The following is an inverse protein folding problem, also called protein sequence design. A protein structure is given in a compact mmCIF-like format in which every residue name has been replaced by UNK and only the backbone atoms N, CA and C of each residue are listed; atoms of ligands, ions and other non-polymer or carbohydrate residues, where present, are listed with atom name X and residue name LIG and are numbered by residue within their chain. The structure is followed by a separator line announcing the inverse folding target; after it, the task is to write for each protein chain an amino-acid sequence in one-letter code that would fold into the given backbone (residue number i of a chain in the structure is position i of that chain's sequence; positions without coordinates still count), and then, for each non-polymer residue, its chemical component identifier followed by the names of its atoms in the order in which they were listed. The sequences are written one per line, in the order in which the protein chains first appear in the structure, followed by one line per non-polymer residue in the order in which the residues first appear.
data_IF_111085291892
#
_entry.id   IF_111085291892
#
_cell.length_a   1.000
_cell.length_b   1.000
_cell.length_c   1.000
_cell.angle_alpha   90.00
_cell.angle_beta   90.00
_cell.angle_gamma   90.00
#
_symmetry.space_group_name_H-M   'P 1'
#
loop_
_entity.id
_entity.type
_entity.pdbx_description
1 polymer ?
#
# COMPACT_ATOMS: atom_id res chain seq x y z
N UNK A 1 -4.60 13.73 5.08
CA UNK A 1 -5.55 13.14 3.50
C UNK A 1 -4.89 11.79 3.38
N UNK A 2 -5.67 11.08 3.26
CA UNK A 2 -5.87 9.34 3.29
C UNK A 2 -5.89 9.03 1.59
N UNK A 3 -4.82 9.03 1.44
CA UNK A 3 -3.88 8.78 0.10
C UNK A 3 -4.68 7.19 -0.44
N UNK A 4 -5.06 6.71 -1.01
CA UNK A 4 -5.67 5.83 -1.69
C UNK A 4 -4.86 5.58 -2.82
N UNK A 5 -4.32 4.72 -2.39
CA UNK A 5 -3.13 3.98 -3.70
C UNK A 5 -3.05 2.78 -4.72
N UNK A 6 -3.52 3.23 -5.73
CA UNK A 6 -3.77 2.22 -7.07
C UNK A 6 -2.36 1.80 -7.60
N UNK A 7 -2.02 0.66 -7.39
CA UNK A 7 -0.52 -0.17 -8.04
C UNK A 7 -0.66 -1.07 -8.78
N UNK A 8 -0.11 -1.65 -9.42
CA UNK A 8 -0.01 -3.47 -10.02
C UNK A 8 1.31 -3.93 -9.39
N UNK A 9 1.22 -4.62 -8.89
CA UNK A 9 2.23 -5.60 -8.24
C UNK A 9 3.01 -6.19 -9.43
N UNK A 10 3.85 -5.52 -9.70
CA UNK A 10 5.52 -5.79 -10.55
C UNK A 10 6.16 -7.45 -10.14
N UNK A 11 6.71 -6.88 -8.61
CA UNK A 11 7.43 -7.98 -8.19
C UNK A 11 7.10 -8.08 -6.50
N UNK A 12 7.41 -9.40 -7.00
CA UNK A 12 7.26 -9.81 -4.92
C UNK A 12 8.49 -10.31 -4.44
N UNK A 13 9.01 -10.06 -3.34
CA UNK A 13 10.18 -10.01 -2.72
C UNK A 13 9.73 -10.68 -1.08
N UNK A 14 10.48 -11.45 -0.44
CA UNK A 14 10.51 -12.27 0.85
C UNK A 14 9.52 -11.23 1.50
N UNK A 15 10.05 -9.84 1.64
CA UNK A 15 9.98 -8.74 2.77
C UNK A 15 8.69 -7.49 2.21
N UNK A 16 8.91 -7.75 1.38
CA UNK A 16 8.07 -6.35 0.28
C UNK A 16 7.65 -6.71 -1.11
N UNK A 17 6.71 -5.93 -1.20
CA UNK A 17 6.16 -6.24 -2.71
C UNK A 17 6.92 -5.22 -3.27
N UNK A 18 6.92 -4.96 -4.87
CA UNK A 18 7.27 -4.11 -6.02
C UNK A 18 5.60 -3.69 -6.45
N UNK A 19 5.61 -2.61 -5.99
CA UNK A 19 4.04 -1.85 -7.05
C UNK A 19 4.71 -0.53 -7.73
N UNK A 20 3.63 -1.19 -9.03
CA UNK A 20 3.67 0.24 -10.11
C UNK A 20 2.82 0.67 -10.47
N UNK A 21 3.51 2.12 -10.51
CA UNK A 21 1.52 3.11 -10.63
C UNK A 21 1.65 3.42 -12.28
N UNK A 22 0.39 3.49 -12.47
CA UNK A 22 0.19 3.95 -14.11
C UNK A 22 1.30 4.56 -14.68
N UNK A 23 1.66 5.67 -13.65
CA UNK A 23 2.81 6.61 -14.67
C UNK A 23 3.96 6.11 -14.16
N UNK A 24 4.13 4.34 -14.32
CA UNK A 24 5.98 4.02 -14.20
C UNK A 24 6.50 3.87 -13.06
N UNK A 25 5.72 4.84 -12.15
CA UNK A 25 6.68 5.37 -10.80
C UNK A 25 6.48 3.52 -9.83
N UNK A 26 7.71 3.07 -9.25
CA UNK A 26 7.71 1.82 -8.35
C UNK A 26 7.65 2.29 -7.03
N UNK A 27 6.92 1.77 -6.36
CA UNK A 27 6.83 1.84 -5.03
C UNK A 27 7.03 1.12 -3.99
N UNK A 28 7.64 0.96 -2.98
CA UNK A 28 8.26 -0.49 -1.98
C UNK A 28 6.71 -0.62 -1.33
N UNK A 29 6.29 -1.80 -1.33
CA UNK A 29 5.09 -2.26 -0.71
C UNK A 29 5.26 -3.18 0.50
N UNK A 30 5.59 -2.77 1.99
CA UNK A 30 5.86 -3.62 2.62
C UNK A 30 4.50 -5.35 2.84
N UNK A 31 5.18 -6.20 2.95
CA UNK A 31 4.47 -7.78 3.20
C UNK A 31 4.13 -7.41 5.00
N UNK A 32 2.84 -7.38 5.13
CA UNK A 32 2.33 -7.51 6.43
C UNK A 32 1.45 -8.00 6.50
N UNK A 33 0.30 -8.95 7.71
CA UNK A 33 -0.38 -9.83 7.92
C UNK A 33 -1.33 -9.13 7.30
N UNK A 34 -1.65 -8.19 7.22
CA UNK A 34 -2.43 -7.70 6.44
C UNK A 34 -3.28 -7.34 5.59
N UNK A 35 -1.98 -7.63 4.28
CA UNK A 35 -1.89 -8.05 3.05
C UNK A 35 -1.33 -9.21 1.99
N UNK A 36 -2.27 -9.89 1.50
CA UNK A 36 -1.69 -10.85 0.96
C UNK A 36 -2.14 -10.86 -0.63
N UNK A 37 -0.60 -10.44 -1.70
CA UNK A 37 -0.89 -10.10 -2.59
C UNK A 37 -0.01 -11.03 -3.53
N UNK A 38 -0.72 -10.97 -4.93
CA UNK A 38 0.51 -11.85 -5.67
C UNK A 38 1.01 -10.63 -6.78
N UNK A 39 1.76 -11.23 -7.84
CA UNK A 39 2.65 -10.93 -8.72
C UNK A 39 1.46 -10.56 -9.93
N UNK A 40 1.08 -9.27 -10.46
CA UNK A 40 0.34 -9.30 -11.60
C UNK A 40 -1.22 -9.05 -10.81
N UNK A 41 -1.03 -8.60 -9.36
CA UNK A 41 -2.46 -8.57 -8.94
C UNK A 41 -2.71 -6.61 -9.07
N UNK A 42 -4.15 -5.89 -9.13
CA UNK A 42 -4.51 -4.86 -9.51
C UNK A 42 -4.80 -4.29 -8.14
N UNK A 43 -3.99 -3.76 -7.30
CA UNK A 43 -4.18 -3.64 -5.79
C UNK A 43 -4.50 -2.15 -5.33
N UNK A 44 -5.83 -2.24 -4.83
CA UNK A 44 -6.50 -0.97 -4.56
C UNK A 44 -6.16 -0.80 -2.95
N UNK A 45 -5.12 -0.02 -2.53
CA UNK A 45 -5.06 -0.10 -0.94
C UNK A 45 -4.96 1.24 -0.01
N UNK A 46 -5.34 1.34 1.10
CA UNK A 46 -5.06 2.46 1.66
C UNK A 46 -3.30 1.82 1.59
N UNK A 47 -2.86 2.88 2.03
CA UNK A 47 -1.21 3.05 2.22
C UNK A 47 -0.41 4.24 2.80
N UNK A 48 0.15 4.39 3.55
CA UNK A 48 1.05 5.43 4.16
C UNK A 48 2.10 5.72 3.48
N UNK A 49 2.23 6.64 2.20
CA UNK A 49 3.24 7.24 1.63
C UNK A 49 4.59 7.58 2.85
N UNK A 50 5.88 6.80 2.95
CA UNK A 50 6.78 7.32 3.23
C UNK A 50 8.35 7.86 2.05
N UNK A 51 8.24 9.44 2.53
CA UNK A 51 8.76 9.42 1.56
C UNK A 51 10.67 9.49 1.91
N UNK A 52 11.16 8.04 0.96
CA UNK A 52 12.05 7.51 1.23
C UNK A 52 13.62 8.17 0.74
N UNK A 53 14.40 8.52 0.91
CA UNK A 53 15.71 9.00 0.18
C UNK A 53 16.16 8.58 -1.14
N UNK A 54 15.30 6.92 -1.03
CA UNK A 54 16.06 6.43 -2.70
C UNK A 54 15.02 5.80 -3.13
N UNK A 55 13.85 5.76 -2.46
CA UNK A 55 12.71 4.60 -2.73
C UNK A 55 10.82 5.13 -2.15
N UNK A 56 10.08 5.91 -2.66
CA UNK A 56 8.95 5.81 -1.65
C UNK A 56 8.53 4.29 -0.81
N UNK A 57 8.25 4.67 0.02
CA UNK A 57 8.03 3.33 1.23
C UNK A 57 6.29 3.50 1.30
N UNK A 58 5.42 2.54 0.43
CA UNK A 58 4.30 2.48 1.04
C UNK A 58 3.81 1.25 2.09
N UNK A 59 3.03 1.87 3.38
CA UNK A 59 3.18 0.84 4.33
C UNK A 59 1.69 0.96 4.17
N UNK A 60 1.30 -0.44 3.67
CA UNK A 60 -0.55 -0.68 3.99
C UNK A 60 -0.89 -1.09 5.02
N UNK A 61 -2.09 -0.17 5.24
CA UNK A 61 -2.92 0.09 6.72
C UNK A 61 -4.00 -0.48 6.42
N UNK A 62 -4.42 -1.38 7.35
CA UNK A 62 -5.54 -1.88 7.37
C UNK A 62 -6.53 -0.86 7.41
N UNK A 63 -8.30 -1.20 7.34
CA UNK A 63 -9.14 0.06 7.02
C UNK A 63 -9.09 0.20 8.27
N UNK A 64 -9.20 0.17 10.02
CA UNK A 64 -9.68 -0.08 10.96
C UNK A 64 -8.12 1.33 11.33
N UNK A 65 -7.06 1.30 10.93
CA UNK A 65 -6.06 2.14 10.96
C UNK A 65 -5.97 3.18 10.29
N UNK A 66 -6.58 3.13 8.96
CA UNK A 66 -7.08 4.10 7.96
C UNK A 66 -8.06 5.45 8.98
N UNK A 67 -8.38 4.98 10.15
CA UNK A 67 -9.51 5.32 10.32
C UNK A 67 -10.60 5.61 9.71
N UNK A 68 -11.09 4.61 9.54
CA UNK A 68 -12.76 4.51 9.54
C UNK A 68 -12.71 4.32 10.93
N UNK A 69 -13.44 5.55 11.41
CA UNK A 69 -13.85 5.96 12.56
C UNK A 69 -15.10 6.06 12.43
N UNK A 70 -15.54 4.29 12.76
CA UNK A 70 -16.94 4.33 13.10
C UNK A 70 -17.46 5.20 14.10
N UNK A 71 -17.64 6.39 14.27
CA UNK A 71 -18.34 7.63 14.56
C UNK A 71 -19.34 6.66 15.11
N UNK A 72 -19.33 5.92 16.22
CA UNK A 72 -20.17 5.76 17.27
C UNK A 72 -20.55 7.00 18.20
N UNK A 73 -21.16 7.98 17.08
CA UNK A 73 -22.02 8.66 17.59
C UNK A 73 -23.15 8.40 18.75
N UNK A 74 -23.04 7.68 20.02
CA UNK A 74 -24.08 7.33 20.81
C UNK A 74 -23.26 7.70 21.87
#
# INVERSE_FOLDING_TARGET
MRDTFRCIIKDEKSNYYIGQDYNGKKYKILKNEHIRCRVGDDLYFYAKKEDGILRDKLTPISDEMAGVIHRSCT
#
